data_IF_670284641785
#
_entry.id   IF_670284641785
#
_cell.length_a   1.000
_cell.length_b   1.000
_cell.length_c   1.000
_cell.angle_alpha   90.00
_cell.angle_beta   90.00
_cell.angle_gamma   90.00
#
_symmetry.space_group_name_H-M   'P 1'
#
loop_
_entity.id
_entity.type
_entity.pdbx_description
1 polymer ?
#
# COMPACT_ATOMS: atom_id res chain seq x y z
N UNK A 1 0.25 14.04 -49.73
CA UNK A 1 0.35 15.16 -50.33
C UNK A 1 0.04 16.10 -48.84
N UNK A 2 0.42 16.90 -48.63
CA UNK A 2 0.04 18.41 -47.89
C UNK A 2 -1.13 18.89 -48.31
N UNK A 3 -1.97 19.69 -47.80
CA UNK A 3 -1.51 21.01 -46.66
C UNK A 3 -3.04 20.97 -46.02
N UNK A 4 -2.82 21.66 -45.07
CA UNK A 4 -4.13 22.34 -44.28
C UNK A 4 -4.87 23.30 -44.79
N UNK A 5 -6.05 23.83 -44.35
CA UNK A 5 -6.64 25.63 -43.65
C UNK A 5 -7.50 25.58 -42.54
N UNK A 6 -7.32 26.41 -41.63
CA UNK A 6 -7.91 27.07 -41.04
C UNK A 6 -9.42 26.99 -40.55
N UNK A 7 -9.26 27.14 -39.41
CA UNK A 7 -10.34 27.74 -37.90
C UNK A 7 -11.13 28.79 -39.19
N UNK A 8 -12.81 29.38 -38.35
CA UNK A 8 -12.99 29.53 -36.86
C UNK A 8 -14.48 29.15 -37.07
N UNK A 9 -14.66 29.23 -35.96
CA UNK A 9 -16.15 29.59 -35.10
C UNK A 9 -17.10 28.57 -34.98
N UNK A 10 -17.49 29.30 -33.40
CA UNK A 10 -19.03 28.72 -32.84
C UNK A 10 -19.61 27.46 -32.45
N UNK A 11 -19.47 27.39 -30.96
CA UNK A 11 -20.56 26.72 -30.23
C UNK A 11 -21.21 25.41 -30.46
N UNK A 12 -20.46 24.56 -29.60
CA UNK A 12 -20.72 23.57 -28.76
C UNK A 12 -19.78 22.65 -28.18
N UNK A 13 -19.27 22.98 -27.08
CA UNK A 13 -18.09 22.00 -26.91
C UNK A 13 -18.94 20.78 -26.11
N UNK A 14 -18.95 19.55 -26.43
CA UNK A 14 -18.51 18.30 -26.00
C UNK A 14 -18.75 18.34 -24.20
N UNK A 15 -19.72 17.41 -24.21
CA UNK A 15 -19.99 16.05 -23.46
C UNK A 15 -18.99 14.92 -23.63
N UNK A 16 -18.36 14.73 -22.76
CA UNK A 16 -17.26 13.46 -22.45
C UNK A 16 -15.95 13.76 -21.43
N UNK A 17 -16.33 13.40 -20.32
CA UNK A 17 -15.24 12.43 -19.43
C UNK A 17 -16.27 12.02 -18.10
N UNK A 18 -17.45 10.38 -18.66
CA UNK A 18 -17.48 9.89 -17.57
C UNK A 18 -17.57 8.40 -18.37
N UNK A 19 -16.15 7.77 -18.01
CA UNK A 19 -16.14 6.32 -18.33
C UNK A 19 -14.98 5.43 -17.31
N UNK A 20 -14.98 5.57 -16.01
CA UNK A 20 -14.10 4.80 -14.99
C UNK A 20 -15.18 4.29 -14.37
N UNK A 21 -16.52 4.51 -14.18
CA UNK A 21 -17.30 3.79 -13.16
C UNK A 21 -18.26 3.19 -14.37
N UNK A 22 -18.50 3.36 -15.25
CA UNK A 22 -19.81 3.03 -16.37
C UNK A 22 -19.15 1.55 -17.08
N UNK A 23 -17.76 1.46 -17.39
CA UNK A 23 -17.47 0.17 -17.64
C UNK A 23 -17.61 -0.71 -16.78
N UNK A 24 -17.37 -0.81 -15.19
CA UNK A 24 -17.65 -1.84 -14.22
C UNK A 24 -19.33 -2.12 -14.48
N UNK A 25 -20.29 -1.32 -14.91
CA UNK A 25 -21.39 -1.77 -14.84
C UNK A 25 -21.97 -2.47 -15.94
N UNK A 26 -21.51 -2.00 -17.04
CA UNK A 26 -21.66 -3.00 -18.72
C UNK A 26 -21.05 -4.18 -18.69
N UNK A 27 -19.76 -4.16 -18.30
CA UNK A 27 -18.99 -5.74 -17.94
C UNK A 27 -20.04 -7.26 -17.19
N UNK A 28 -21.21 -6.51 -16.38
CA UNK A 28 -22.19 -7.25 -15.67
C UNK A 28 -22.86 -7.76 -16.48
N UNK A 29 -23.15 -7.41 -17.89
CA UNK A 29 -24.68 -7.45 -18.74
C UNK A 29 -24.75 -8.37 -20.19
N UNK A 30 -23.36 -8.32 -20.54
CA UNK A 30 -23.04 -9.00 -22.42
C UNK A 30 -21.99 -10.13 -22.03
N UNK A 31 -21.88 -10.90 -21.49
CA UNK A 31 -21.42 -12.18 -21.82
C UNK A 31 -21.07 -12.87 -23.15
N UNK A 32 -19.83 -12.59 -23.59
CA UNK A 32 -19.15 -13.49 -24.94
C UNK A 32 -17.75 -13.71 -24.78
N UNK A 33 -16.46 -14.38 -25.39
CA UNK A 33 -15.43 -14.77 -24.51
C UNK A 33 -14.00 -14.31 -24.85
N UNK A 34 -13.48 -14.35 -23.78
CA UNK A 34 -11.89 -14.11 -24.65
C UNK A 34 -11.25 -15.06 -23.64
N UNK A 35 -10.64 -16.43 -24.69
CA UNK A 35 -9.41 -17.06 -23.98
C UNK A 35 -8.12 -15.74 -24.68
N UNK A 36 -7.28 -15.48 -23.84
CA UNK A 36 -5.97 -16.93 -23.37
C UNK A 36 -5.60 -16.19 -21.88
N UNK A 37 -5.53 -16.65 -21.07
CA UNK A 37 -4.57 -17.24 -20.05
C UNK A 37 -3.74 -16.39 -19.38
N UNK A 38 -3.54 -16.39 -17.45
CA UNK A 38 -2.59 -15.90 -17.24
C UNK A 38 -3.25 -14.24 -16.11
N UNK A 39 -4.11 -13.76 -16.14
CA UNK A 39 -4.53 -12.54 -14.78
C UNK A 39 -5.69 -12.56 -14.05
N UNK A 40 -6.72 -14.24 -13.81
CA UNK A 40 -7.69 -13.94 -13.08
C UNK A 40 -7.79 -15.18 -12.02
N UNK A 41 -6.89 -15.35 -11.20
CA UNK A 41 -7.11 -16.52 -10.33
C UNK A 41 -6.38 -15.19 -8.82
N UNK A 42 -7.57 -15.43 -8.04
CA UNK A 42 -6.93 -14.50 -6.61
C UNK A 42 -7.88 -14.13 -5.39
N UNK A 43 -9.55 -14.16 -6.19
CA UNK A 43 -10.19 -14.14 -4.96
C UNK A 43 -11.41 -15.01 -4.98
N UNK A 44 -11.62 -15.72 -6.07
CA UNK A 44 -13.39 -16.39 -5.92
C UNK A 44 -13.00 -17.90 -6.38
N UNK A 45 -11.89 -18.70 -5.78
CA UNK A 45 -11.82 -20.13 -5.96
C UNK A 45 -11.55 -20.82 -4.55
N UNK A 46 -11.79 -19.91 -3.50
CA UNK A 46 -11.28 -20.86 -2.02
C UNK A 46 -12.91 -20.84 -0.86
N UNK A 47 -14.01 -20.90 -1.54
CA UNK A 47 -15.40 -20.68 -1.00
C UNK A 47 -16.15 -21.55 -1.96
N UNK A 48 -16.16 -23.44 -2.47
CA UNK A 48 -17.09 -23.50 -2.74
C UNK A 48 -16.98 -25.39 -2.07
N UNK A 49 -17.61 -25.53 -1.07
CA UNK A 49 -18.66 -26.63 -0.79
C UNK A 49 -17.38 -27.64 -0.30
N UNK A 50 -16.79 -27.61 0.79
CA UNK A 50 -16.54 -28.99 1.31
C UNK A 50 -17.42 -29.38 2.96
N UNK A 51 -18.17 -30.36 3.21
CA UNK A 51 -18.98 -30.86 4.40
C UNK A 51 -17.39 -30.80 5.70
N UNK A 52 -18.05 -30.79 6.77
CA UNK A 52 -17.59 -31.23 7.82
C UNK A 52 -17.11 -32.98 7.30
N UNK A 53 -15.62 -32.78 7.25
CA UNK A 53 -15.10 -34.38 7.83
C UNK A 53 -13.76 -34.43 8.93
N UNK A 54 -14.14 -34.83 9.92
CA UNK A 54 -13.64 -35.12 11.03
C UNK A 54 -12.49 -36.57 10.16
N UNK A 55 -11.11 -36.43 10.89
CA UNK A 55 -10.17 -37.33 11.37
C UNK A 55 -9.83 -37.96 9.76
N UNK A 56 -8.40 -38.09 9.53
CA UNK A 56 -7.84 -39.63 9.06
C UNK A 56 -6.56 -38.75 8.71
N UNK A 57 -5.46 -39.85 9.70
CA UNK A 57 -4.65 -39.58 9.90
C UNK A 57 -4.00 -40.80 8.82
N UNK A 58 -3.69 -40.73 7.53
CA UNK A 58 -2.95 -42.03 7.13
C UNK A 58 -1.52 -41.72 5.57
N UNK A 59 -0.62 -42.33 6.16
CA UNK A 59 0.78 -42.26 5.72
C UNK A 59 0.65 -42.08 4.09
N UNK A 60 1.77 -41.16 3.37
CA UNK A 60 2.16 -41.42 2.10
C UNK A 60 3.44 -41.93 2.17
N UNK A 61 3.78 -43.23 1.96
CA UNK A 61 4.81 -43.53 1.94
C UNK A 61 5.98 -43.52 0.83
N UNK A 62 7.05 -43.42 1.60
CA UNK A 62 8.21 -43.38 0.16
C UNK A 62 7.94 -44.53 -0.54
N UNK A 63 7.79 -44.32 -1.81
CA UNK A 63 8.18 -45.40 -2.65
C UNK A 63 9.83 -45.60 -2.94
N UNK A 64 10.34 -46.79 -2.72
CA UNK A 64 11.62 -47.73 -2.63
C UNK A 64 11.23 -48.30 -4.09
N UNK A 65 12.00 -48.22 -5.04
CA UNK A 65 12.36 -48.65 -5.97
C UNK A 65 12.69 -49.94 -5.83
N UNK A 66 12.00 -51.16 -5.63
CA UNK A 66 12.62 -52.54 -5.52
C UNK A 66 13.71 -52.45 -6.90
N UNK A 67 14.94 -53.08 -6.18
CA UNK A 67 15.87 -53.82 -7.27
C UNK A 67 14.95 -55.32 -7.89
N UNK A 68 14.98 -55.76 -9.28
CA UNK A 68 14.86 -56.70 -9.30
C UNK A 68 16.17 -57.52 -9.67
N UNK A 69 16.64 -58.31 -8.86
CA UNK A 69 17.90 -59.28 -9.36
C UNK A 69 17.33 -60.20 -10.33
N UNK A 70 17.99 -59.76 -11.29
CA UNK A 70 18.08 -61.34 -12.10
C UNK A 70 19.23 -62.14 -11.79
N UNK A 71 17.96 -63.13 -12.27
CA UNK A 71 19.54 -64.96 -11.85
C UNK A 71 19.74 -64.70 -13.69
N UNK A 72 21.38 -65.04 -13.11
CA UNK A 72 22.07 -65.36 -13.89
C UNK A 72 21.56 -66.87 -14.98
N UNK A 73 21.64 -66.72 -16.30
CA UNK A 73 21.33 -67.93 -17.17
C UNK A 73 22.80 -67.77 -17.60
N UNK A 74 24.08 -68.83 -17.52
CA UNK A 74 25.57 -68.61 -18.66
C UNK A 74 24.96 -68.79 -20.01
N UNK A 75 25.29 -67.87 -21.34
CA UNK A 75 24.97 -68.07 -22.09
C UNK A 75 26.74 -67.85 -22.75
N UNK A 76 27.33 -68.61 -23.59
CA UNK A 76 28.79 -69.03 -24.12
C UNK A 76 28.67 -68.06 -25.39
N UNK A 77 29.86 -66.92 -25.85
CA UNK A 77 30.30 -66.84 -26.65
C UNK A 77 30.06 -65.82 -27.99
N UNK A 78 30.23 -65.13 -28.13
CA UNK A 78 30.51 -64.31 -29.25
C UNK A 78 31.30 -62.95 -28.94
N UNK A 79 32.96 -62.77 -29.63
CA UNK A 79 33.21 -61.45 -29.53
C UNK A 79 32.73 -60.26 -30.13
N UNK A 80 32.01 -59.44 -29.32
CA UNK A 80 32.05 -57.60 -30.29
C UNK A 80 33.16 -57.21 -29.33
N UNK A 81 33.73 -56.82 -30.14
CA UNK A 81 34.45 -55.33 -29.88
C UNK A 81 33.81 -53.98 -29.40
N UNK A 82 33.14 -54.14 -28.40
CA UNK A 82 32.54 -52.87 -28.22
C UNK A 82 33.69 -51.72 -27.78
N UNK A 83 34.29 -51.40 -28.38
CA UNK A 83 35.14 -50.00 -27.91
C UNK A 83 34.33 -48.65 -27.52
N UNK A 84 34.57 -48.94 -26.07
CA UNK A 84 34.58 -47.23 -25.51
C UNK A 84 33.46 -46.52 -25.88
N UNK A 85 32.25 -46.75 -25.05
CA UNK A 85 30.71 -45.79 -24.75
C UNK A 85 30.56 -45.67 -23.75
N UNK A 86 31.15 -46.13 -22.93
CA UNK A 86 30.40 -45.90 -20.93
C UNK A 86 31.42 -45.90 -20.15
N UNK A 87 32.20 -44.63 -19.98
CA UNK A 87 32.71 -43.84 -18.58
C UNK A 87 32.36 -42.23 -18.87
N UNK A 88 32.16 -42.09 -20.03
CA UNK A 88 32.21 -40.13 -19.91
C UNK A 88 30.71 -40.50 -20.11
N UNK A 89 29.57 -40.29 -21.00
CA UNK A 89 28.13 -40.37 -21.01
C UNK A 89 28.10 -40.66 -19.47
N UNK A 90 28.57 -42.30 -18.41
CA UNK A 90 27.55 -42.22 -17.28
C UNK A 90 27.48 -40.86 -16.09
N UNK A 91 29.13 -40.49 -16.28
CA UNK A 91 29.68 -38.96 -15.47
C UNK A 91 28.48 -38.14 -15.96
N UNK A 92 28.69 -37.57 -17.20
CA UNK A 92 27.94 -36.56 -17.21
C UNK A 92 26.11 -36.19 -17.23
N UNK A 93 25.54 -37.86 -17.44
CA UNK A 93 23.90 -37.67 -16.79
C UNK A 93 24.02 -37.55 -14.88
N UNK A 94 24.89 -38.00 -14.41
CA UNK A 94 24.86 -37.90 -12.54
C UNK A 94 25.34 -35.98 -12.40
N UNK A 95 25.78 -35.40 -13.30
CA UNK A 95 25.67 -34.03 -12.88
C UNK A 95 24.06 -33.24 -12.42
N UNK A 96 23.71 -33.81 -11.07
CA UNK A 96 23.11 -33.15 -10.57
C UNK A 96 23.44 -31.18 -10.61
N UNK A 97 22.83 -30.61 -10.98
CA UNK A 97 22.13 -29.52 -11.11
C UNK A 97 22.18 -28.90 -9.57
N UNK A 98 23.72 -28.81 -8.91
CA UNK A 98 23.66 -28.25 -7.39
C UNK A 98 22.99 -26.60 -7.53
N UNK A 99 21.94 -25.93 -7.72
CA UNK A 99 22.26 -24.32 -7.13
C UNK A 99 22.80 -23.99 -6.04
N UNK A 100 23.90 -23.01 -6.56
CA UNK A 100 24.91 -22.67 -5.53
C UNK A 100 23.83 -21.84 -4.62
N UNK A 101 24.41 -21.17 -3.44
CA UNK A 101 23.85 -20.31 -2.33
C UNK A 101 23.93 -18.43 -3.30
N UNK A 102 25.08 -18.43 -3.84
CA UNK A 102 25.39 -17.47 -4.73
C UNK A 102 23.86 -17.18 -5.22
N UNK A 103 23.53 -18.16 -6.61
CA UNK A 103 23.00 -18.34 -7.30
C UNK A 103 21.39 -18.57 -6.86
N UNK A 104 20.54 -18.81 -5.17
CA UNK A 104 19.84 -18.83 -5.43
C UNK A 104 19.44 -17.06 -5.01
N UNK A 105 20.69 -16.68 -4.24
CA UNK A 105 20.56 -14.96 -3.90
C UNK A 105 20.07 -14.21 -4.84
N UNK A 106 20.62 -14.90 -6.19
CA UNK A 106 20.38 -13.48 -7.28
C UNK A 106 19.40 -13.66 -7.96
N UNK A 107 18.50 -15.40 -7.59
CA UNK A 107 16.96 -15.38 -8.45
C UNK A 107 16.19 -14.60 -6.84
N UNK A 108 16.55 -14.45 -5.88
CA UNK A 108 15.71 -14.11 -4.37
C UNK A 108 16.05 -12.53 -5.04
N UNK A 109 16.94 -11.78 -5.13
CA UNK A 109 17.15 -10.33 -5.74
C UNK A 109 16.34 -9.98 -6.65
N UNK A 110 16.15 -10.63 -7.77
CA UNK A 110 15.74 -10.58 -9.13
C UNK A 110 13.93 -10.40 -9.05
N UNK A 111 13.78 -11.68 -8.28
CA UNK A 111 12.37 -11.52 -7.88
C UNK A 111 11.87 -10.39 -6.89
N UNK A 112 12.69 -9.96 -6.19
CA UNK A 112 12.19 -8.86 -5.25
C UNK A 112 12.21 -7.37 -6.13
N UNK A 113 13.36 -6.86 -7.31
CA UNK A 113 13.32 -6.38 -7.93
C UNK A 113 12.04 -6.37 -8.53
N UNK A 114 11.64 -7.26 -9.32
CA UNK A 114 10.38 -7.60 -9.80
C UNK A 114 8.92 -7.59 -9.64
N UNK A 115 9.08 -8.09 -8.18
CA UNK A 115 8.04 -7.54 -7.22
C UNK A 115 7.93 -5.71 -6.95
N UNK A 116 9.01 -5.36 -6.53
CA UNK A 116 9.32 -3.46 -6.37
C UNK A 116 9.21 -2.99 -7.51
N UNK A 117 8.58 -3.93 -8.72
CA UNK A 117 8.57 -2.94 -10.15
C UNK A 117 6.87 -3.20 -10.50
N UNK A 118 6.49 -4.44 -10.16
CA UNK A 118 5.10 -4.24 -10.00
C UNK A 118 4.24 -3.03 -9.07
N UNK A 119 4.95 -3.03 -7.81
CA UNK A 119 4.76 -2.88 -6.68
C UNK A 119 4.18 -0.93 -6.84
N UNK A 120 5.55 -0.69 -8.05
CA UNK A 120 5.57 1.14 -8.44
C UNK A 120 4.32 0.65 -9.81
N UNK A 121 4.51 -0.15 -10.13
CA UNK A 121 2.97 0.17 -11.27
C UNK A 121 1.54 0.05 -10.62
N UNK A 122 1.50 -0.67 -9.47
CA UNK A 122 0.34 -0.88 -9.05
C UNK A 122 0.07 0.71 -8.13
N UNK A 123 0.85 1.03 -7.48
CA UNK A 123 0.89 2.05 -6.85
C UNK A 123 0.24 3.71 -7.85
N UNK A 124 0.87 3.23 -8.60
CA UNK A 124 0.53 4.79 -9.64
C UNK A 124 -0.99 4.41 -10.19
N UNK A 125 -1.71 3.05 -10.09
CA UNK A 125 -2.82 2.73 -10.92
C UNK A 125 -3.82 3.23 -9.29
N UNK A 126 -3.09 2.76 -8.03
CA UNK A 126 -4.15 3.19 -7.03
C UNK A 126 -3.95 4.27 -6.72
N UNK A 127 -3.07 5.23 -6.75
CA UNK A 127 -3.16 6.66 -6.37
C UNK A 127 -2.41 7.06 -6.98
N UNK A 128 -2.68 7.68 -8.48
CA UNK A 128 -1.94 8.17 -9.28
C UNK A 128 -0.96 9.46 -9.73
N UNK A 129 -1.87 10.47 -8.33
CA UNK A 129 -1.82 11.42 -8.45
C UNK A 129 -0.67 11.69 -7.25
N UNK A 130 -0.89 11.05 -6.22
CA UNK A 130 -0.01 11.25 -4.56
C UNK A 130 1.79 10.29 -5.58
N UNK A 131 1.23 9.71 -6.20
CA UNK A 131 2.61 8.75 -7.24
C UNK A 131 3.71 9.90 -8.09
N UNK A 132 2.90 10.98 -8.81
CA UNK A 132 3.14 12.24 -9.65
C UNK A 132 4.04 12.93 -8.13
N UNK A 133 3.36 13.46 -7.47
CA UNK A 133 3.69 14.63 -6.67
C UNK A 133 4.99 13.71 -5.88
N UNK A 134 5.07 12.62 -5.44
CA UNK A 134 6.34 12.27 -4.96
C UNK A 134 7.89 11.87 -5.68
N UNK A 135 6.77 11.44 -7.07
CA UNK A 135 7.84 10.98 -8.20
C UNK A 135 8.62 9.61 -7.76
N UNK A 136 9.19 9.20 -8.92
CA UNK A 136 9.52 7.63 -8.89
C UNK A 136 10.57 6.87 -7.61
N UNK A 137 11.57 7.53 -7.99
CA UNK A 137 12.30 7.74 -6.59
C UNK A 137 11.93 7.65 -5.12
N UNK A 138 11.08 8.36 -4.68
CA UNK A 138 10.62 8.64 -3.54
C UNK A 138 9.81 7.19 -3.25
N UNK A 139 8.62 7.21 -4.35
CA UNK A 139 8.03 6.20 -4.81
C UNK A 139 8.76 5.06 -4.33
N UNK A 140 9.74 4.47 -4.71
CA UNK A 140 10.23 3.66 -4.39
C UNK A 140 11.29 2.88 -3.01
N UNK A 141 11.28 4.32 -2.59
CA UNK A 141 11.59 4.25 -1.22
C UNK A 141 10.64 3.91 -0.22
N UNK A 142 9.32 4.80 -0.10
CA UNK A 142 8.34 3.97 -0.27
C UNK A 142 7.82 2.77 0.46
N UNK A 143 8.13 2.63 -1.18
CA UNK A 143 7.37 0.84 -1.10
C UNK A 143 8.31 0.06 -0.27
N UNK A 144 9.95 0.20 -0.33
CA UNK A 144 11.24 -0.63 0.57
C UNK A 144 10.86 -0.32 1.51
N UNK A 145 10.01 1.00 2.16
CA UNK A 145 9.68 1.12 3.33
C UNK A 145 8.34 -0.17 3.91
N UNK A 146 7.70 0.53 2.86
CA UNK A 146 6.41 -0.55 3.63
C UNK A 146 6.22 -2.30 3.51
N UNK A 147 7.29 -3.04 2.60
CA UNK A 147 7.80 -3.92 2.64
C UNK A 147 8.87 -4.55 3.56
N UNK A 148 9.26 -3.54 4.27
CA UNK A 148 10.46 -3.86 5.36
C UNK A 148 9.44 -3.70 6.65
N UNK A 149 8.40 -3.17 6.76
CA UNK A 149 7.50 -3.25 7.90
C UNK A 149 5.94 -4.21 7.84
N UNK A 150 5.94 -4.59 6.58
CA UNK A 150 4.91 -5.58 6.44
C UNK A 150 6.15 -6.97 6.79
N UNK A 151 7.22 -7.04 6.99
CA UNK A 151 8.12 -8.26 6.98
C UNK A 151 8.32 -8.11 8.51
N UNK A 152 8.16 -7.14 9.49
CA UNK A 152 8.27 -7.36 11.13
C UNK A 152 6.72 -7.95 11.43
N UNK A 153 5.70 -7.71 10.49
CA UNK A 153 4.11 -8.64 10.88
C UNK A 153 3.96 -10.08 10.21
N UNK A 154 5.61 -10.17 9.88
CA UNK A 154 5.39 -12.25 9.21
C UNK A 154 4.92 -11.91 7.82
N UNK A 155 4.46 -10.93 7.48
CA UNK A 155 4.23 -10.95 6.13
C UNK A 155 4.75 -11.11 4.68
N UNK A 156 4.96 -12.36 4.25
CA UNK A 156 5.88 -12.77 3.40
C UNK A 156 5.36 -12.96 2.08
N UNK A 157 4.04 -12.95 1.69
CA UNK A 157 3.40 -13.36 0.19
C UNK A 157 3.49 -12.02 -0.44
N UNK A 158 3.52 -12.43 -1.41
CA UNK A 158 3.01 -10.81 -2.62
C UNK A 158 1.39 -10.44 -2.59
N UNK A 159 0.50 -11.14 -2.01
CA UNK A 159 -0.89 -10.40 -1.54
C UNK A 159 -0.91 -9.79 -0.28
N UNK A 160 -0.34 -10.24 0.41
CA UNK A 160 -0.40 -9.71 2.01
C UNK A 160 0.37 -8.30 2.41
N UNK A 161 1.57 -8.76 1.57
CA UNK A 161 2.32 -7.37 1.13
C UNK A 161 1.95 -6.39 0.24
N UNK A 162 1.12 -6.18 -0.70
CA UNK A 162 0.43 -5.47 -1.96
C UNK A 162 -0.66 -4.72 -0.98
N UNK A 163 -1.02 -6.13 -0.20
CA UNK A 163 -2.34 -4.73 0.70
C UNK A 163 -2.09 -4.29 1.94
N UNK A 164 -0.54 -4.51 2.75
CA UNK A 164 0.01 -3.59 3.40
C UNK A 164 0.38 -2.50 2.87
N UNK A 165 0.80 -2.49 1.65
CA UNK A 165 1.51 -1.33 0.75
C UNK A 165 0.22 -0.33 0.31
N UNK A 166 -1.29 -0.75 0.04
CA UNK A 166 -2.77 -0.13 0.01
C UNK A 166 -2.90 0.05 1.39
N UNK A 167 -2.85 -0.08 2.34
CA UNK A 167 -3.21 0.65 3.35
C UNK A 167 -1.93 1.59 3.79
N UNK A 168 -0.86 1.63 3.72
CA UNK A 168 0.51 2.68 3.54
C UNK A 168 -0.04 3.69 2.81
N UNK A 169 -1.37 3.75 1.44
CA UNK A 169 -1.37 4.78 0.97
C UNK A 169 -2.88 5.22 1.56
N UNK A 170 -3.34 4.35 2.05
CA UNK A 170 -4.89 4.92 2.46
C UNK A 170 -4.91 5.49 3.84
N UNK A 171 -3.73 4.94 5.04
CA UNK A 171 -3.47 5.46 6.27
C UNK A 171 -2.62 6.38 6.71
N UNK A 172 -1.11 6.33 5.89
CA UNK A 172 0.04 6.66 5.85
C UNK A 172 0.87 5.71 6.12
N UNK A 173 2.25 5.77 6.17
CA UNK A 173 3.24 4.40 6.52
C UNK A 173 3.27 4.17 7.90
N UNK A 174 3.11 4.71 8.49
CA UNK A 174 2.80 4.29 9.63
C UNK A 174 1.62 3.86 11.06
N UNK A 175 0.39 3.54 9.69
CA UNK A 175 -0.43 3.57 10.34
C UNK A 175 -0.94 2.43 11.13
N UNK A 176 -0.24 1.53 11.07
CA UNK A 176 -0.03 0.09 12.38
C UNK A 176 0.93 0.75 13.67
N UNK A 177 0.84 1.82 13.67
CA UNK A 177 1.52 2.49 15.16
C UNK A 177 0.45 3.69 15.17
N UNK A 178 -0.34 4.03 14.83
CA UNK A 178 -2.00 5.28 14.72
C UNK A 178 -2.78 4.39 15.41
N UNK A 179 -3.37 5.36 16.77
CA UNK A 179 -4.07 5.00 17.82
C UNK A 179 -5.65 5.10 16.84
N UNK A 180 -5.70 5.74 16.08
CA UNK A 180 -7.25 5.82 15.08
C UNK A 180 -7.18 4.37 14.78
N UNK A 181 -6.41 3.56 14.16
CA UNK A 181 -6.12 2.61 13.24
C UNK A 181 -6.32 1.43 14.28
N UNK A 182 -5.68 1.50 15.45
CA UNK A 182 -6.03 0.34 16.71
C UNK A 182 -6.02 -0.77 16.40
N UNK A 183 -7.83 -1.23 16.05
CA UNK A 183 -8.13 -2.52 15.58
C UNK A 183 -6.87 -3.24 14.38
N UNK A 184 -6.45 -2.68 12.93
CA UNK A 184 -5.90 -2.86 12.36
C UNK A 184 -4.41 -3.33 12.97
N UNK A 185 -3.95 -2.65 13.83
CA UNK A 185 -2.99 -3.06 14.19
C UNK A 185 -2.80 -4.19 14.86
N UNK A 186 -4.10 -4.57 15.86
CA UNK A 186 -4.39 -5.57 16.26
C UNK A 186 -4.50 -7.18 15.37
N UNK A 187 -5.03 -6.94 14.30
CA UNK A 187 -5.46 -7.83 13.23
C UNK A 187 -3.63 -8.50 12.90
N UNK A 188 -3.05 -7.25 12.32
CA UNK A 188 -1.79 -7.28 11.54
C UNK A 188 -0.63 -7.94 13.00
N UNK A 189 -1.13 -7.54 14.40
CA UNK A 189 0.03 -8.45 15.12
C UNK A 189 -0.60 -10.26 16.06
N UNK A 190 -1.99 -9.96 15.16
CA UNK A 190 -2.06 -11.77 15.41
C UNK A 190 -0.84 -12.82 14.90
N UNK A 191 -1.13 -13.75 15.78
CA UNK A 191 -0.17 -14.86 15.25
C UNK A 191 -0.76 -16.10 14.30
N UNK A 192 -1.91 -15.99 14.08
CA UNK A 192 -2.46 -16.54 13.03
C UNK A 192 -1.72 -16.59 11.43
N UNK A 193 -2.19 -17.29 10.69
CA UNK A 193 -1.80 -17.49 9.14
C UNK A 193 -2.28 -15.91 8.14
N UNK A 194 -1.18 -15.46 7.64
CA UNK A 194 -1.09 -13.88 7.43
C UNK A 194 -2.34 -14.21 6.58
N UNK A 195 -2.35 -14.83 5.56
CA UNK A 195 -4.02 -14.26 4.79
C UNK A 195 -4.97 -14.43 5.53
N UNK A 196 -5.26 -14.82 6.36
CA UNK A 196 -6.49 -14.89 7.66
C UNK A 196 -6.45 -13.47 7.83
N UNK A 197 -5.11 -13.25 8.55
CA UNK A 197 -4.91 -11.69 8.78
C UNK A 197 -5.59 -10.60 7.63
N UNK A 198 -4.70 -10.76 6.76
CA UNK A 198 -4.88 -9.98 5.47
C UNK A 198 -6.40 -10.02 5.08
N UNK A 199 -7.02 -11.00 5.13
CA UNK A 199 -8.65 -10.80 5.17
C UNK A 199 -9.39 -10.13 5.77
N UNK A 200 -9.20 -10.55 7.46
CA UNK A 200 -9.55 -9.40 8.53
C UNK A 200 -9.77 -8.16 8.22
N UNK A 201 -8.47 -7.84 7.55
CA UNK A 201 -7.60 -6.41 7.57
C UNK A 201 -8.43 -5.70 6.05
N UNK A 202 -8.98 -6.54 5.17
CA UNK A 202 -9.80 -6.42 3.54
C UNK A 202 -10.86 -5.87 4.47
N UNK A 203 -11.37 -6.83 4.97
CA UNK A 203 -12.43 -6.23 6.02
C UNK A 203 -13.26 -5.20 6.41
N UNK A 204 -12.31 -4.88 7.18
CA UNK A 204 -12.22 -3.92 7.51
C UNK A 204 -12.25 -2.65 6.99
N UNK A 205 -11.43 -2.68 5.80
CA UNK A 205 -11.07 -1.55 4.91
C UNK A 205 -11.88 -1.68 3.96
N UNK A 206 -13.05 -2.26 4.23
CA UNK A 206 -14.29 -2.02 3.05
C UNK A 206 -15.50 -1.36 4.33
N UNK A 207 -15.25 -1.56 5.52
CA UNK A 207 -15.82 -1.12 6.54
C UNK A 207 -15.27 0.58 7.08
N UNK A 208 -14.48 0.52 6.97
CA UNK A 208 -13.41 1.90 7.38
C UNK A 208 -14.14 2.62 5.86
N UNK A 209 -14.02 2.24 4.76
CA UNK A 209 -14.34 3.06 3.11
C UNK A 209 -16.27 3.67 3.59
N UNK A 210 -16.89 2.55 3.83
CA UNK A 210 -18.34 2.65 3.93
C UNK A 210 -18.69 3.37 5.00
N UNK A 211 -18.26 3.70 6.36
CA UNK A 211 -18.18 4.62 7.67
C UNK A 211 -17.69 5.51 7.73
N UNK A 212 -16.38 5.50 6.75
CA UNK A 212 -15.47 7.08 7.32
C UNK A 212 -15.73 7.65 5.95
N UNK A 213 -15.28 7.32 4.58
CA UNK A 213 -15.04 8.14 3.62
C UNK A 213 -16.38 8.04 2.90
N UNK A 214 -17.90 7.11 3.29
CA UNK A 214 -18.34 7.59 2.38
C UNK A 214 -19.30 6.77 0.87
N UNK A 215 -20.12 6.92 0.17
CA UNK A 215 -20.11 6.47 -0.88
C UNK A 215 -19.85 7.90 -1.43
N UNK A 216 -19.30 7.29 -2.62
CA UNK A 216 -18.38 8.26 -3.43
C UNK A 216 -17.21 9.35 -3.18
N UNK A 217 -16.96 8.98 -1.70
CA UNK A 217 -15.79 9.59 -1.18
C UNK A 217 -16.61 10.79 -0.57
N UNK A 218 -17.64 10.86 -0.57
CA UNK A 218 -18.52 12.14 -0.29
C UNK A 218 -17.76 12.44 1.51
N UNK A 219 -17.72 11.84 2.52
CA UNK A 219 -17.39 12.27 3.50
C UNK A 219 -15.80 12.70 3.47
N UNK A 220 -14.50 12.46 2.71
CA UNK A 220 -13.67 12.67 2.72
C UNK A 220 -13.90 14.10 2.06
N UNK A 221 -14.62 14.54 0.59
CA UNK A 221 -14.22 15.79 0.22
C UNK A 221 -14.52 16.66 0.99
N UNK A 222 -16.02 16.48 1.74
CA UNK A 222 -16.32 17.47 2.84
C UNK A 222 -14.98 17.51 3.82
N UNK A 223 -14.02 16.57 4.39
CA UNK A 223 -13.34 16.72 5.12
C UNK A 223 -11.98 17.44 4.91
N UNK A 224 -11.80 17.45 3.75
CA UNK A 224 -11.08 18.43 3.16
C UNK A 224 -11.12 19.80 3.11
N UNK A 225 -12.35 19.96 2.27
CA UNK A 225 -12.91 21.37 2.22
C UNK A 225 -12.72 21.88 3.69
N UNK A 226 -13.26 21.89 5.04
CA UNK A 226 -13.04 21.66 6.14
C UNK A 226 -11.69 22.21 6.66
N UNK A 227 -10.97 20.84 6.35
CA UNK A 227 -9.72 21.27 6.54
C UNK A 227 -9.05 22.27 5.92
N UNK A 228 -9.19 22.93 4.18
CA UNK A 228 -8.79 24.06 3.73
C UNK A 228 -9.88 24.85 4.46
N UNK A 229 -10.77 25.66 4.64
CA UNK A 229 -11.00 26.28 5.50
C UNK A 229 -10.33 26.60 6.97
N UNK A 230 -9.75 25.71 7.45
CA UNK A 230 -9.17 25.86 8.76
C UNK A 230 -7.62 26.26 8.42
N UNK A 231 -6.67 26.11 7.76
CA UNK A 231 -6.17 26.38 7.62
C UNK A 231 -6.01 27.88 6.84
N UNK A 232 -6.81 28.25 6.39
CA UNK A 232 -7.11 29.62 5.94
C UNK A 232 -7.58 30.63 7.39
N UNK A 233 -8.10 30.04 8.07
CA UNK A 233 -9.00 30.53 9.32
C UNK A 233 -8.61 29.71 10.59
N UNK A 234 -7.46 30.17 10.64
CA UNK A 234 -6.86 29.85 12.02
C UNK A 234 -7.81 30.08 12.91
N UNK A 235 -7.98 28.39 14.49
CA UNK A 235 -8.58 28.73 15.26
C UNK A 235 -7.81 28.90 16.60
N UNK A 236 -7.61 30.09 17.25
CA UNK A 236 -6.73 30.87 18.75
C UNK A 236 -7.33 29.46 19.64
N UNK A 237 -6.08 28.74 19.87
CA UNK A 237 -6.49 27.76 21.19
C UNK A 237 -5.71 28.69 22.54
N UNK A 238 -7.16 28.45 23.66
CA UNK A 238 -6.89 28.52 25.15
C UNK A 238 -5.38 27.87 25.54
N UNK A 239 -5.31 28.73 26.71
CA UNK A 239 -3.76 28.25 27.47
C UNK A 239 -4.88 26.54 28.60
N UNK A 240 -5.73 27.32 28.70
CA UNK A 240 -6.84 26.19 29.53
C UNK A 240 -8.01 25.66 28.33
N UNK A 241 -7.88 24.04 28.54
CA UNK A 241 -8.80 23.42 27.43
C UNK A 241 -8.31 22.96 26.28
N UNK A 242 -7.04 23.55 25.83
CA UNK A 242 -6.67 22.75 24.86
C UNK A 242 -7.08 21.57 23.85
N UNK A 243 -6.95 20.55 24.97
CA UNK A 243 -7.44 19.24 24.37
C UNK A 243 -8.85 19.20 24.23
N UNK A 244 -9.46 19.46 24.84
CA UNK A 244 -11.07 19.89 24.62
C UNK A 244 -11.61 20.32 23.27
N UNK A 245 -10.83 21.84 22.99
CA UNK A 245 -11.03 22.36 22.20
C UNK A 245 -10.85 22.07 20.58
N UNK A 246 -8.82 21.37 20.79
CA UNK A 246 -8.60 20.56 19.51
C UNK A 246 -9.06 19.55 19.70
N UNK A 247 -9.70 18.62 19.90
CA UNK A 247 -10.50 17.58 19.68
C UNK A 247 -12.36 17.88 19.26
N UNK A 248 -12.53 19.10 19.96
CA UNK A 248 -13.68 19.22 19.06
C UNK A 248 -13.70 19.89 17.94
N UNK A 249 -12.28 20.74 17.43
CA UNK A 249 -11.67 20.87 15.52
C UNK A 249 -12.01 19.85 15.40
N UNK A 250 -11.14 19.10 15.31
CA UNK A 250 -10.76 17.21 14.60
C UNK A 250 -12.45 17.12 14.25
N UNK A 251 -13.23 16.73 15.66
CA UNK A 251 -14.35 16.18 15.38
C UNK A 251 -15.47 17.19 14.61
N UNK A 252 -15.28 18.46 14.38
CA UNK A 252 -15.86 19.24 13.19
C UNK A 252 -15.47 18.87 11.88
N UNK A 253 -14.29 18.81 11.77
CA UNK A 253 -13.57 18.34 10.47
C UNK A 253 -13.85 16.95 9.55
N UNK A 254 -13.41 15.96 10.66
CA UNK A 254 -13.75 14.51 10.26
C UNK A 254 -14.81 13.81 11.31
N UNK A 255 -15.56 13.87 11.17
CA UNK A 255 -16.74 13.47 12.54
C UNK A 255 -16.46 11.80 12.40
N UNK A 256 -16.97 11.85 10.99
CA UNK A 256 -16.74 9.87 10.84
C UNK A 256 -15.54 9.46 11.24
N UNK A 257 -14.53 9.73 11.01
CA UNK A 257 -12.63 9.50 11.39
C UNK A 257 -13.15 9.34 12.96
N UNK A 258 -13.57 10.29 13.63
CA UNK A 258 -13.58 10.78 15.21
C UNK A 258 -14.57 9.55 15.71
N UNK A 259 -15.82 9.21 15.34
CA UNK A 259 -16.47 8.40 15.83
C UNK A 259 -15.84 7.31 15.21
N UNK A 260 -15.26 6.67 14.22
CA UNK A 260 -14.68 5.32 13.99
C UNK A 260 -13.52 4.80 15.04
N UNK A 261 -12.60 5.91 15.47
CA UNK A 261 -11.21 6.08 16.56
C UNK A 261 -12.05 5.87 17.74
N UNK A 262 -12.94 6.23 17.85
CA UNK A 262 -13.52 6.69 19.37
C UNK A 262 -12.63 7.79 20.02
N UNK A 263 -13.07 8.25 21.26
CA UNK A 263 -12.78 9.17 21.77
C UNK A 263 -10.97 9.33 22.79
N UNK A 264 -11.01 7.74 23.37
CA UNK A 264 -9.51 7.67 23.72
C UNK A 264 -8.40 7.83 22.53
N UNK A 265 -8.93 6.66 21.37
CA UNK A 265 -7.73 6.85 20.22
C UNK A 265 -7.66 8.02 19.89
N UNK A 266 -8.45 9.08 19.63
CA UNK A 266 -8.59 10.53 19.00
C UNK A 266 -7.68 11.28 20.52
N UNK A 267 -8.19 11.14 21.61
CA UNK A 267 -7.15 11.71 22.17
C UNK A 267 -5.80 11.19 22.67
N UNK A 268 -5.64 9.85 22.76
CA UNK A 268 -4.26 9.08 22.69
C UNK A 268 -3.51 10.12 20.85
N UNK A 269 -4.02 10.19 20.38
CA UNK A 269 -3.33 11.10 18.65
C UNK A 269 -3.23 11.97 19.47
N UNK A 270 -3.59 13.29 20.06
CA UNK A 270 -3.96 14.52 20.41
C UNK A 270 -2.62 14.45 21.44
N UNK A 271 -2.56 13.47 22.39
CA UNK A 271 -1.48 13.61 23.05
C UNK A 271 0.12 13.10 22.40
N UNK A 272 -0.03 12.48 21.41
CA UNK A 272 1.12 12.07 20.45
C UNK A 272 1.55 13.16 19.48
N UNK A 273 1.05 13.65 19.20
CA UNK A 273 0.98 15.24 18.68
C UNK A 273 1.43 16.16 19.42
N UNK A 274 1.33 16.62 20.71
CA UNK A 274 2.02 17.77 21.94
C UNK A 274 2.94 17.18 21.81
N UNK A 275 3.48 15.56 22.30
CA UNK A 275 4.57 15.31 22.43
C UNK A 275 5.25 15.38 21.28
N UNK A 276 4.91 15.19 19.81
CA UNK A 276 5.73 15.55 18.72
C UNK A 276 6.17 16.69 18.28
N UNK A 277 5.26 17.94 18.87
CA UNK A 277 5.62 18.97 18.56
C UNK A 277 6.86 19.29 19.22
N UNK A 278 7.01 19.14 21.25
CA UNK A 278 7.82 19.40 21.90
C UNK A 278 9.28 18.80 21.24
N UNK A 279 8.90 17.80 20.61
CA UNK A 279 10.28 16.88 20.35
C UNK A 279 10.76 17.61 19.50
N UNK A 280 10.20 18.85 18.82
CA UNK A 280 11.02 19.78 17.57
C UNK A 280 10.80 21.62 18.29
N UNK A 281 11.41 21.17 19.91
CA UNK A 281 10.93 22.58 20.90
C UNK A 281 9.58 23.24 19.96
N UNK A 282 8.54 22.81 19.55
CA UNK A 282 7.43 23.66 19.42
C UNK A 282 6.79 23.28 20.65
N UNK A 283 6.52 24.93 21.35
CA UNK A 283 5.87 25.35 22.62
C UNK A 283 4.76 25.92 22.65
N UNK A 284 4.46 26.64 21.83
CA UNK A 284 3.00 27.10 21.39
C UNK A 284 1.56 26.17 21.08
N UNK A 285 0.79 26.79 21.58
CA UNK A 285 -0.49 25.73 21.31
C UNK A 285 -0.96 26.04 20.11
N UNK A 286 -0.59 26.93 19.23
CA UNK A 286 -0.94 26.76 17.84
C UNK A 286 0.36 26.00 17.25
N UNK A 287 1.48 25.88 17.64
CA UNK A 287 2.51 24.51 16.84
C UNK A 287 2.05 23.48 17.79
N UNK A 288 1.48 23.10 18.70
CA UNK A 288 1.43 21.76 19.03
C UNK A 288 0.39 21.70 18.15
N UNK A 289 -1.47 22.29 18.03
CA UNK A 289 -2.17 22.18 17.09
C UNK A 289 -2.18 21.75 15.64
N UNK A 290 -1.15 22.25 14.85
CA UNK A 290 -0.60 21.87 13.64
C UNK A 290 0.16 20.89 13.61
N UNK A 291 0.77 20.66 14.52
CA UNK A 291 1.56 19.17 14.61
C UNK A 291 0.36 18.23 14.71
N UNK A 292 -0.74 18.07 15.34
CA UNK A 292 -1.92 17.94 15.65
C UNK A 292 -2.98 17.23 14.55
N UNK A 293 -2.90 18.57 14.02
CA UNK A 293 -4.00 18.16 12.59
C UNK A 293 -3.11 17.72 11.70
N UNK A 294 -1.67 17.82 11.28
CA UNK A 294 -0.73 17.53 10.03
C UNK A 294 -0.55 15.49 10.71
N UNK A 295 -0.41 15.27 12.01
CA UNK A 295 -0.49 14.00 12.08
C UNK A 295 -1.93 12.97 11.75
N UNK A 296 -3.32 13.74 11.87
CA UNK A 296 -4.88 13.36 11.89
C UNK A 296 -4.74 13.61 10.15
N UNK A 297 -4.11 14.36 9.52
CA UNK A 297 -4.12 14.26 7.99
C UNK A 297 -3.34 13.72 7.42
N UNK A 298 -2.06 13.74 7.41
CA UNK A 298 -0.90 13.34 6.58
C UNK A 298 -0.69 11.73 7.35
N UNK A 299 -1.64 11.38 8.41
CA UNK A 299 -1.15 10.16 9.12
C UNK A 299 -0.36 10.41 10.57
N UNK A 300 -0.38 9.60 11.55
CA UNK A 300 0.46 9.31 12.75
C UNK A 300 1.71 9.41 12.43
N UNK A 301 2.19 9.29 11.75
CA UNK A 301 3.77 9.10 11.08
C UNK A 301 4.46 10.38 10.51
N UNK A 302 3.92 11.68 10.09
CA UNK A 302 4.13 12.46 9.07
C UNK A 302 5.25 12.90 8.96
N UNK A 303 6.01 13.12 9.95
CA UNK A 303 7.10 13.96 10.19
C UNK A 303 8.06 13.18 9.82
N UNK A 304 8.34 11.93 9.59
CA UNK A 304 8.47 10.71 8.73
C UNK A 304 8.54 9.68 7.75
N UNK A 305 7.44 10.14 7.05
CA UNK A 305 6.42 9.47 6.73
C UNK A 305 6.95 9.78 5.15
N UNK A 306 7.69 8.65 4.38
CA UNK A 306 8.15 8.52 3.05
C UNK A 306 7.34 8.89 1.94
N UNK A 307 5.89 9.07 2.05
CA UNK A 307 4.99 9.80 1.43
C UNK A 307 5.00 11.08 1.36
N UNK A 308 5.59 12.13 2.59
CA UNK A 308 5.50 13.47 2.75
C UNK A 308 6.89 13.62 3.15
N UNK A 309 7.74 13.20 2.27
CA UNK A 309 9.07 13.91 2.77
C UNK A 309 9.52 15.16 2.77
N UNK A 310 8.63 15.90 2.13
CA UNK A 310 8.61 17.40 2.68
C UNK A 310 8.35 17.96 3.97
N UNK A 311 7.46 17.07 4.52
CA UNK A 311 6.99 17.92 5.88
C UNK A 311 8.35 17.29 6.93
N UNK A 312 9.24 16.56 6.84
CA UNK A 312 10.70 16.14 7.45
C UNK A 312 11.64 17.35 6.70
N UNK A 313 11.61 17.71 5.56
CA UNK A 313 12.52 18.16 5.18
C UNK A 313 12.35 19.74 5.76
N UNK A 314 10.92 20.08 5.94
CA UNK A 314 11.11 21.73 6.19
C UNK A 314 11.17 21.54 7.82
N UNK A 315 10.82 20.65 8.90
CA UNK A 315 11.53 20.68 10.26
C UNK A 315 12.95 20.29 10.34
N UNK A 316 13.86 19.52 8.84
CA UNK A 316 15.11 19.48 8.80
C UNK A 316 15.39 20.90 8.44
N UNK A 317 15.16 21.74 8.12
CA UNK A 317 15.64 22.94 7.40
C UNK A 317 16.45 23.78 8.34
N UNK A 318 17.86 23.71 8.32
CA UNK A 318 18.62 24.76 9.41
C UNK A 318 18.53 25.96 8.93
N UNK A 319 17.88 26.75 7.82
CA UNK A 319 17.84 28.31 7.06
C UNK A 319 16.87 28.48 8.09
N UNK A 320 15.47 27.97 8.73
CA UNK A 320 14.30 28.59 9.01
C UNK A 320 14.63 28.10 10.93
N UNK A 321 15.60 29.37 11.30
CA UNK A 321 16.06 29.30 12.59
C UNK A 321 14.67 29.42 13.89
N UNK A 322 13.78 30.21 13.56
CA UNK A 322 13.03 30.08 14.68
C UNK A 322 11.75 28.90 14.27
N UNK A 323 11.14 28.65 15.57
CA UNK A 323 10.07 27.95 15.75
C UNK A 323 8.62 27.90 14.79
N UNK A 324 8.75 29.66 14.59
CA UNK A 324 7.17 29.80 14.59
C UNK A 324 7.14 30.15 12.85
N UNK A 325 8.12 30.25 12.63
CA UNK A 325 8.63 30.27 10.50
C UNK A 325 8.70 28.88 10.15
N UNK A 326 9.15 28.13 11.16
CA UNK A 326 9.04 26.36 10.90
C UNK A 326 7.26 25.97 10.22
N UNK A 327 6.61 26.27 11.43
CA UNK A 327 4.91 26.15 11.26
C UNK A 327 4.59 26.47 10.61
N UNK A 328 4.28 28.06 10.35
CA UNK A 328 3.96 29.05 8.84
C UNK A 328 4.22 28.35 7.92
N UNK A 329 5.79 27.72 7.88
CA UNK A 329 6.03 27.27 6.25
C UNK A 329 5.31 25.59 6.27
N UNK A 330 5.22 25.02 7.42
CA UNK A 330 4.56 23.93 7.38
C UNK A 330 2.87 23.78 6.71
N UNK A 331 2.49 24.77 7.52
CA UNK A 331 1.08 25.39 7.29
C UNK A 331 0.64 25.67 5.75
N UNK A 332 1.41 26.58 5.26
CA UNK A 332 1.75 26.74 3.88
C UNK A 332 1.52 25.80 2.72
N UNK A 333 2.78 24.77 3.20
CA UNK A 333 3.03 23.59 2.43
C UNK A 333 1.92 22.60 2.42
N UNK A 334 1.43 22.46 3.49
CA UNK A 334 0.48 21.68 3.43
C UNK A 334 -0.74 21.87 2.85
N UNK A 335 -1.48 22.97 3.07
CA UNK A 335 -2.24 24.02 2.34
C UNK A 335 -1.96 24.19 0.31
N UNK A 336 -1.07 24.45 0.35
CA UNK A 336 -0.55 24.14 -0.97
C UNK A 336 -0.68 22.67 -1.80
N UNK A 337 -0.64 21.55 -0.70
CA UNK A 337 -0.68 20.04 -0.69
C UNK A 337 -2.09 19.86 -1.22
N UNK A 338 -3.13 20.22 0.04
CA UNK A 338 -4.38 19.86 0.15
C UNK A 338 -4.93 20.65 -1.14
N UNK A 339 -4.71 21.76 -1.68
CA UNK A 339 -5.30 22.73 -2.77
C UNK A 339 -4.51 22.21 -4.07
N UNK A 340 -3.99 21.11 -4.34
CA UNK A 340 -3.40 20.33 -5.38
C UNK A 340 -4.46 19.13 -5.78
N UNK A 341 -4.47 18.85 -4.57
CA UNK A 341 -5.79 17.17 -4.29
C UNK A 341 -6.79 17.65 -4.46
N UNK A 342 -7.46 19.04 -3.80
CA UNK A 342 -8.83 19.08 -4.29
C UNK A 342 -9.25 19.94 -5.73
N UNK A 343 -8.28 20.83 -6.20
CA UNK A 343 -8.46 21.48 -7.28
C UNK A 343 -8.94 20.90 -8.66
N UNK A 344 -7.83 19.77 -8.69
CA UNK A 344 -7.80 19.05 -9.74
C UNK A 344 -8.75 18.05 -9.99
N UNK A 345 -9.88 17.97 -9.37
CA UNK A 345 -11.30 17.65 -9.67
C UNK A 345 -12.05 18.28 -10.32
N UNK A 346 -11.93 19.42 -10.42
CA UNK A 346 -12.42 20.45 -11.30
C UNK A 346 -10.79 21.05 -12.54
N UNK A 347 -10.15 20.47 -13.08
CA UNK A 347 -9.44 21.01 -14.43
C UNK A 347 -8.38 21.59 -13.69
N UNK A 348 -7.45 21.05 -14.47
CA UNK A 348 -5.54 21.44 -14.65
C UNK A 348 -5.31 22.99 -14.08
N UNK A 349 -3.96 22.58 -13.81
CA UNK A 349 -3.01 23.55 -14.00
C UNK A 349 -1.77 22.70 -13.32
N UNK A 350 -0.84 22.44 -14.21
CA UNK A 350 -0.07 21.99 -13.99
C UNK A 350 1.36 23.35 -13.98
N UNK A 351 1.78 23.97 -12.52
CA UNK A 351 2.75 24.87 -12.99
C UNK A 351 4.08 24.24 -12.11
N UNK A 352 5.15 24.83 -12.07
CA UNK A 352 6.33 23.92 -12.61
C UNK A 352 6.85 23.68 -10.93
#
# INVERSE_FOLDING_TARGET
MHIMINRVGKGRTYFEVWTVQLVSLLQSIMKIPYKTENLYIGVSYAFGKVRKVSNLSTQLNSTQLNSTQLNSTQLNSTQLNSTQLNSTQLNSMNAMYKIREQQMQAFDEEARRTFEDEMVLHSVQFSPRLCEVIGDEQLRISLRHSIRRANQYEFTYRGSIRLYIEMMFLFGSFFDCDPVYRQMTKDLCAKDYQMDRAQRIYDRILEYRSRVIGDENINQRIALERLSYLAENPISFGVHGFESEIYKTLEGVFPQLVEYAGKENVHALIRAGRARARSYEFSSARAEAVMIVLMFTFGYGCTRDPLYPWIASTLADKKIVSPERKISRLERKAKTWLDRVNNNGAGKTVIP
#
